data_IF_069837614553
#
_entry.id   IF_069837614553
#
_cell.length_a   1.000
_cell.length_b   1.000
_cell.length_c   1.000
_cell.angle_alpha   90.00
_cell.angle_beta   90.00
_cell.angle_gamma   90.00
#
_symmetry.space_group_name_H-M   'P 1'
#
loop_
_entity.id
_entity.type
_entity.pdbx_description
1 polymer ?
#
# COMPACT_ATOMS: atom_id res chain seq x y z
N UNK A 1 -13.50 -19.91 -22.29
CA UNK A 1 -12.46 -19.42 -21.81
C UNK A 1 -10.76 -19.75 -22.62
N UNK A 2 -10.88 -18.98 -22.32
CA UNK A 2 -9.61 -17.81 -23.07
C UNK A 2 -8.46 -18.28 -22.74
N UNK A 3 -7.91 -18.32 -21.25
CA UNK A 3 -7.05 -19.42 -20.27
C UNK A 3 -6.31 -20.30 -20.58
N UNK A 4 -5.16 -20.25 -20.86
CA UNK A 4 -4.20 -21.69 -21.41
C UNK A 4 -3.04 -21.90 -20.28
N UNK A 5 -3.18 -23.01 -19.96
CA UNK A 5 -1.54 -23.22 -19.08
C UNK A 5 -0.38 -22.94 -19.88
N UNK A 6 0.53 -22.23 -19.83
CA UNK A 6 2.02 -22.08 -20.29
C UNK A 6 3.30 -22.68 -19.61
N UNK A 7 4.22 -22.72 -20.11
CA UNK A 7 5.42 -22.75 -19.57
C UNK A 7 5.85 -21.93 -18.90
N UNK A 8 6.86 -21.97 -17.39
CA UNK A 8 7.81 -20.82 -16.55
C UNK A 8 8.08 -20.08 -17.81
N UNK A 9 9.19 -20.46 -18.54
CA UNK A 9 9.96 -19.17 -19.17
C UNK A 9 9.47 -18.81 -20.36
N UNK A 10 7.69 -19.63 -20.56
CA UNK A 10 6.86 -18.37 -21.37
C UNK A 10 6.34 -17.12 -20.78
N UNK A 11 5.89 -17.68 -18.92
CA UNK A 11 5.53 -16.85 -18.35
C UNK A 11 6.30 -15.50 -18.45
N UNK A 12 7.21 -15.79 -18.06
CA UNK A 12 8.50 -14.71 -17.99
C UNK A 12 9.34 -14.41 -18.72
N UNK A 13 8.90 -14.53 -19.95
CA UNK A 13 9.17 -13.48 -21.28
C UNK A 13 8.47 -12.41 -21.23
N UNK A 14 7.04 -12.65 -20.82
CA UNK A 14 6.39 -11.12 -20.60
C UNK A 14 6.61 -9.85 -19.66
N UNK A 15 8.36 -9.90 -19.19
CA UNK A 15 8.90 -9.48 -18.21
C UNK A 15 8.19 -9.11 -17.20
N UNK A 16 7.43 -10.36 -16.93
CA UNK A 16 6.87 -10.19 -15.40
C UNK A 16 8.79 -10.20 -14.30
N UNK A 17 8.35 -9.65 -13.19
CA UNK A 17 9.47 -9.69 -12.65
C UNK A 17 9.17 -11.06 -11.31
N UNK A 18 10.27 -11.78 -11.73
CA UNK A 18 10.32 -12.55 -10.56
C UNK A 18 10.19 -12.17 -9.42
N UNK A 19 8.97 -12.34 -8.73
CA UNK A 19 8.38 -11.73 -7.36
C UNK A 19 9.42 -12.56 -6.36
N UNK A 20 10.19 -11.52 -5.46
CA UNK A 20 11.08 -12.16 -4.48
C UNK A 20 10.44 -12.59 -3.33
N UNK A 21 9.24 -12.24 -3.24
CA UNK A 21 8.25 -13.08 -2.66
C UNK A 21 7.31 -14.07 -2.76
N UNK A 22 7.14 -14.43 -3.81
CA UNK A 22 6.86 -15.49 -4.61
C UNK A 22 7.75 -16.63 -4.00
N UNK A 23 9.34 -16.27 -4.49
CA UNK A 23 10.10 -17.42 -4.22
C UNK A 23 10.89 -17.66 -3.20
N UNK A 24 10.54 -16.56 -2.04
CA UNK A 24 10.65 -16.65 -0.94
C UNK A 24 9.73 -17.62 -0.29
N UNK A 25 8.25 -17.52 -0.11
CA UNK A 25 7.21 -17.66 0.83
C UNK A 25 6.74 -18.92 -0.40
N UNK A 26 6.84 -18.94 -0.95
CA UNK A 26 6.29 -20.29 -1.77
C UNK A 26 7.18 -20.50 -3.39
N UNK A 27 6.63 -22.02 -3.74
CA UNK A 27 6.92 -22.41 -5.80
C UNK A 27 5.79 -22.49 -6.30
N UNK A 28 5.87 -21.87 -7.29
CA UNK A 28 5.07 -21.31 -8.51
C UNK A 28 4.76 -22.49 -8.56
N UNK A 29 3.68 -23.34 -9.62
CA UNK A 29 3.39 -24.87 -9.87
C UNK A 29 2.96 -24.86 -10.97
N UNK A 30 2.19 -23.76 -11.64
CA UNK A 30 1.56 -23.77 -12.87
C UNK A 30 1.17 -21.99 -12.84
N UNK A 31 0.99 -21.98 -14.65
CA UNK A 31 1.54 -20.47 -15.08
C UNK A 31 0.11 -21.10 -16.63
N UNK A 32 -0.53 -19.59 -16.14
CA UNK A 32 -1.76 -19.60 -16.98
C UNK A 32 -1.44 -17.91 -18.01
N UNK A 33 -2.00 -18.16 -19.35
CA UNK A 33 -2.78 -16.89 -19.98
C UNK A 33 -3.52 -16.99 -20.63
N UNK A 34 -3.99 -15.71 -20.56
CA UNK A 34 -5.32 -15.14 -21.76
C UNK A 34 -4.88 -14.36 -22.54
N UNK A 35 -4.67 -14.53 -23.90
CA UNK A 35 -3.71 -13.42 -24.56
C UNK A 35 -5.12 -12.16 -25.29
N UNK A 36 -5.88 -12.75 -25.51
CA UNK A 36 -7.13 -12.06 -25.37
C UNK A 36 -7.44 -10.90 -24.86
N UNK A 37 -6.99 -11.23 -23.25
CA UNK A 37 -7.42 -9.89 -21.97
C UNK A 37 -6.80 -9.88 -21.76
N UNK A 38 -5.42 -9.86 -22.39
CA UNK A 38 -3.95 -9.10 -21.31
C UNK A 38 -3.80 -9.73 -19.84
N UNK A 39 -4.01 -11.37 -19.60
CA UNK A 39 -4.25 -11.82 -18.13
C UNK A 39 -3.06 -12.65 -18.54
N UNK A 40 -1.98 -12.60 -17.10
CA UNK A 40 -0.96 -13.56 -16.73
C UNK A 40 -1.98 -14.66 -15.40
N UNK A 41 -1.37 -15.35 -15.38
CA UNK A 41 -2.06 -16.18 -13.78
C UNK A 41 -1.01 -17.53 -13.38
N UNK A 42 -0.77 -17.26 -12.28
CA UNK A 42 0.50 -18.34 -11.57
C UNK A 42 -0.44 -19.30 -10.23
N UNK A 43 -0.34 -20.60 -9.97
CA UNK A 43 -0.72 -21.10 -8.95
C UNK A 43 0.57 -21.24 -8.03
N UNK A 44 0.77 -21.20 -6.55
CA UNK A 44 1.43 -21.25 -5.92
C UNK A 44 1.57 -21.99 -4.78
N UNK A 45 2.65 -22.70 -4.11
CA UNK A 45 2.28 -23.33 -3.16
C UNK A 45 3.37 -23.03 -2.13
N UNK A 46 2.97 -23.23 -0.71
CA UNK A 46 3.80 -22.25 -0.03
C UNK A 46 4.57 -23.11 1.05
N UNK A 47 5.94 -23.52 1.04
CA UNK A 47 7.06 -23.69 1.60
C UNK A 47 6.76 -24.45 2.93
N UNK A 48 5.84 -23.18 3.51
CA UNK A 48 5.79 -23.60 5.43
C UNK A 48 4.95 -24.61 5.63
N UNK A 49 3.39 -24.14 5.31
CA UNK A 49 2.61 -24.73 5.77
C UNK A 49 1.89 -25.68 4.45
N UNK A 50 2.18 -25.29 3.23
CA UNK A 50 1.46 -26.39 1.93
C UNK A 50 0.77 -26.06 1.63
N UNK A 51 -0.09 -24.64 2.04
CA UNK A 51 -1.10 -24.36 1.74
C UNK A 51 -0.42 -23.54 0.02
N UNK A 52 -2.10 -23.51 -0.98
CA UNK A 52 -2.26 -22.77 -1.38
C UNK A 52 -2.53 -21.82 -2.14
N UNK A 53 -2.19 -21.21 -3.00
CA UNK A 53 -2.66 -19.67 -3.54
C UNK A 53 -2.57 -19.43 -4.94
N UNK A 54 -2.84 -18.37 -5.05
CA UNK A 54 -2.51 -17.93 -6.82
C UNK A 54 -2.59 -16.35 -6.78
N UNK A 55 -1.76 -16.05 -8.09
CA UNK A 55 -1.91 -14.21 -8.54
C UNK A 55 -2.48 -14.56 -9.63
N UNK A 56 -3.13 -12.96 -10.06
CA UNK A 56 -3.60 -12.87 -11.07
C UNK A 56 -2.96 -11.52 -11.43
N UNK A 57 -1.96 -11.30 -12.70
CA UNK A 57 -1.65 -10.30 -13.51
C UNK A 57 -2.32 -9.43 -14.58
N UNK A 58 -2.24 -8.46 -15.05
CA UNK A 58 -3.14 -7.70 -15.78
C UNK A 58 -2.43 -6.63 -16.77
N UNK A 59 -2.35 -6.99 -17.64
CA UNK A 59 -0.95 -5.55 -18.49
C UNK A 59 -1.50 -4.38 -17.87
N UNK A 60 -0.85 -3.35 -17.38
CA UNK A 60 -0.93 -1.69 -17.58
C UNK A 60 -0.90 -0.73 -19.10
N UNK A 61 -1.26 -0.07 -18.33
CA UNK A 61 -0.96 1.49 -19.30
C UNK A 61 0.16 1.36 -19.65
N UNK A 62 1.45 1.22 -19.37
CA UNK A 62 2.73 1.41 -19.46
C UNK A 62 3.33 0.21 -20.12
N UNK A 63 2.39 -1.19 -20.27
CA UNK A 63 2.47 -2.17 -21.08
C UNK A 63 3.53 -3.06 -19.93
N UNK A 64 3.18 -3.32 -18.62
CA UNK A 64 3.87 -3.49 -17.92
C UNK A 64 2.80 -4.63 -16.54
N UNK A 65 2.85 -6.21 -16.77
CA UNK A 65 2.13 -6.83 -15.88
C UNK A 65 2.27 -7.00 -14.88
N UNK A 66 1.20 -6.38 -13.61
CA UNK A 66 0.90 -6.09 -12.30
C UNK A 66 -0.13 -6.65 -11.85
N UNK A 67 -0.27 -7.44 -10.58
CA UNK A 67 -0.93 -8.05 -9.70
C UNK A 67 -2.31 -7.67 -9.68
N UNK A 68 -3.54 -8.10 -9.72
CA UNK A 68 -4.75 -7.57 -10.02
C UNK A 68 -5.58 -8.22 -9.41
N UNK A 69 -4.95 -9.27 -8.54
CA UNK A 69 -6.02 -10.56 -7.74
C UNK A 69 -4.48 -11.03 -7.12
N UNK A 70 -4.45 -11.86 -5.56
CA UNK A 70 -4.11 -12.68 -4.78
C UNK A 70 -5.38 -12.83 -3.91
N UNK A 71 -5.27 -14.69 -3.96
CA UNK A 71 -5.98 -15.25 -2.97
C UNK A 71 -4.94 -16.17 -2.30
N UNK A 72 -4.81 -16.46 -1.06
CA UNK A 72 -4.24 -17.35 -0.32
C UNK A 72 -4.97 -18.09 0.74
N UNK A 73 -4.20 -19.00 0.93
CA UNK A 73 -4.92 -20.31 2.07
C UNK A 73 -6.43 -21.30 1.47
N UNK A 74 -5.52 -21.76 0.42
CA UNK A 74 -6.53 -22.69 -0.34
C UNK A 74 -6.16 -24.00 0.02
N UNK A 75 -7.23 -25.16 0.14
CA UNK A 75 -6.93 -26.00 0.81
C UNK A 75 -6.18 -27.20 -0.72
N UNK A 76 -6.37 -27.08 -1.74
CA UNK A 76 -5.52 -27.74 -2.39
C UNK A 76 -5.40 -26.95 -4.01
N UNK A 77 -4.80 -27.89 -4.85
CA UNK A 77 -4.02 -27.19 -5.72
C UNK A 77 -5.27 -27.13 -6.94
N UNK A 78 -5.95 -28.35 -6.80
CA UNK A 78 -6.64 -28.09 -7.75
C UNK A 78 -8.06 -26.77 -7.65
N UNK A 79 -8.18 -27.12 -6.37
CA UNK A 79 -9.06 -25.55 -5.66
C UNK A 79 -8.82 -23.95 -6.27
N UNK A 80 -7.16 -24.22 -6.49
CA UNK A 80 -6.43 -23.15 -6.46
C UNK A 80 -6.78 -22.67 -7.84
N UNK A 81 -6.32 -23.69 -8.61
CA UNK A 81 -6.06 -23.57 -10.23
C UNK A 81 -7.43 -23.66 -10.66
N UNK A 82 -8.38 -23.95 -10.20
CA UNK A 82 -9.75 -23.61 -10.56
C UNK A 82 -10.65 -21.98 -10.31
N UNK A 83 -10.39 -21.94 -9.07
CA UNK A 83 -10.33 -20.30 -8.82
C UNK A 83 -10.03 -19.40 -9.46
N UNK A 84 -8.70 -19.64 -9.85
CA UNK A 84 -7.45 -18.17 -10.56
C UNK A 84 -8.16 -18.84 -11.84
N UNK A 85 -8.77 -19.78 -12.49
CA UNK A 85 -9.20 -19.57 -14.02
C UNK A 85 -10.60 -18.77 -13.81
N UNK A 86 -11.29 -19.39 -12.71
CA UNK A 86 -12.40 -18.49 -12.44
C UNK A 86 -12.75 -17.07 -12.40
N UNK A 87 -11.77 -16.78 -11.85
CA UNK A 87 -11.78 -15.28 -11.64
C UNK A 87 -10.54 -14.48 -13.41
N UNK A 88 -9.95 -15.43 -13.18
CA UNK A 88 -9.20 -14.71 -15.17
C UNK A 88 -10.63 -14.42 -15.77
N UNK A 89 -11.34 -15.43 -16.06
CA UNK A 89 -12.67 -15.62 -17.00
C UNK A 89 -14.01 -14.21 -16.66
N UNK A 90 -13.76 -14.19 -15.03
CA UNK A 90 -14.59 -13.28 -14.32
C UNK A 90 -13.99 -11.57 -15.04
N UNK A 91 -12.65 -11.84 -14.89
CA UNK A 91 -11.94 -10.47 -15.30
C UNK A 91 -12.45 -9.71 -16.91
N UNK A 92 -12.64 -11.26 -17.34
CA UNK A 92 -12.47 -11.41 -18.73
C UNK A 92 -13.48 -10.82 -19.52
N UNK A 93 -14.84 -11.44 -18.69
CA UNK A 93 -16.13 -11.17 -19.25
C UNK A 93 -16.87 -9.75 -18.81
N UNK A 94 -15.83 -9.05 -17.61
CA UNK A 94 -15.97 -8.01 -17.12
C UNK A 94 -15.92 -7.03 -18.40
N UNK A 95 -15.23 -6.77 -20.20
CA UNK A 95 -15.65 -6.30 -20.73
C UNK A 95 -15.37 -5.25 -21.04
N UNK A 96 -13.80 -4.49 -20.67
CA UNK A 96 -12.80 -3.89 -20.66
C UNK A 96 -12.21 -4.00 -19.22
N UNK A 97 -11.29 -4.29 -19.20
CA UNK A 97 -10.85 -3.99 -18.12
C UNK A 97 -10.05 -2.46 -18.80
N UNK A 98 -11.59 -2.08 -18.07
CA UNK A 98 -11.21 -0.79 -18.07
C UNK A 98 -10.28 0.40 -17.11
N UNK A 99 -9.33 1.36 -17.45
CA UNK A 99 -8.73 2.27 -16.42
C UNK A 99 -8.96 2.18 -15.38
N UNK A 100 -10.44 1.96 -14.79
CA UNK A 100 -11.44 1.82 -13.90
C UNK A 100 -10.76 1.02 -12.51
N UNK A 101 -9.77 -0.61 -12.93
CA UNK A 101 -9.04 -0.92 -12.03
C UNK A 101 -7.62 -0.88 -11.22
N UNK A 102 -6.99 0.69 -12.24
CA UNK A 102 -6.43 1.36 -11.54
C UNK A 102 -6.75 2.72 -11.06
N UNK A 103 -7.90 3.26 -11.91
CA UNK A 103 -8.82 3.63 -10.56
C UNK A 103 -9.09 3.22 -9.75
N UNK A 104 -8.31 2.14 -8.71
CA UNK A 104 -8.99 1.35 -7.91
C UNK A 104 -10.68 2.17 -7.74
N UNK A 105 -11.54 1.63 -6.76
CA UNK A 105 -12.74 2.48 -5.89
C UNK A 105 -11.94 3.37 -5.26
N UNK A 106 -10.69 4.13 -4.97
CA UNK A 106 -10.65 5.25 -4.78
C UNK A 106 -11.84 5.95 -5.87
N UNK A 107 -12.89 5.83 -5.97
CA UNK A 107 -13.81 6.72 -6.07
C UNK A 107 -14.37 6.84 -4.83
N UNK A 108 -12.91 8.24 -4.73
CA UNK A 108 -13.65 9.50 -3.71
C UNK A 108 -14.82 9.87 -3.33
N UNK A 109 -15.17 10.65 -2.49
CA UNK A 109 -15.19 11.51 -2.38
C UNK A 109 -14.08 12.30 -2.53
N UNK A 110 -13.19 13.24 -3.33
CA UNK A 110 -11.74 14.09 -3.17
C UNK A 110 -12.64 14.30 -1.99
N UNK A 111 -12.61 14.51 -0.90
CA UNK A 111 -12.17 15.10 0.33
C UNK A 111 -11.09 16.17 -0.22
N UNK A 112 -11.72 17.43 -0.73
CA UNK A 112 -10.91 18.63 -0.97
C UNK A 112 -10.26 18.98 -0.23
N UNK A 113 -8.74 18.83 0.02
CA UNK A 113 -7.55 19.01 1.06
C UNK A 113 -7.60 20.89 0.74
N UNK A 114 -9.07 21.71 0.52
CA UNK A 114 -8.82 23.13 0.51
C UNK A 114 -9.12 23.51 1.69
N UNK A 115 -9.20 22.99 2.88
CA UNK A 115 -9.70 23.27 4.31
C UNK A 115 -8.33 23.66 4.73
N UNK A 116 -7.16 23.01 4.76
CA UNK A 116 -6.22 23.30 5.78
C UNK A 116 -5.08 24.21 4.75
N UNK A 117 -4.97 25.62 5.31
CA UNK A 117 -4.39 26.18 4.47
C UNK A 117 -2.88 27.05 5.96
N UNK A 118 -2.48 27.96 5.12
CA UNK A 118 -1.19 28.25 5.80
C UNK A 118 -1.02 28.94 7.13
N UNK A 119 -2.44 29.38 7.13
CA UNK A 119 -2.62 30.27 8.37
C UNK A 119 -3.10 28.88 9.67
N UNK A 120 -3.66 28.04 9.04
CA UNK A 120 -4.33 26.95 10.04
C UNK A 120 -2.90 26.38 10.18
N UNK A 121 -1.87 26.02 9.25
CA UNK A 121 -0.25 25.63 9.90
C UNK A 121 0.43 25.97 10.80
N UNK A 122 0.09 27.38 10.82
CA UNK A 122 0.86 28.70 11.41
C UNK A 122 0.21 28.71 12.68
N UNK A 123 -1.11 28.72 12.92
CA UNK A 123 -1.55 28.50 13.95
C UNK A 123 -1.13 26.83 15.10
N UNK A 124 -0.97 26.01 14.20
CA UNK A 124 -0.29 24.79 15.32
C UNK A 124 0.78 25.45 15.37
N UNK A 125 1.90 25.70 14.50
CA UNK A 125 3.29 26.04 15.14
C UNK A 125 3.42 27.14 16.14
N UNK A 126 2.18 27.80 16.40
CA UNK A 126 2.78 28.92 17.52
C UNK A 126 1.63 28.00 18.67
N UNK A 127 0.40 26.88 18.27
CA UNK A 127 -0.21 26.52 19.09
C UNK A 127 -0.19 24.42 19.32
N UNK A 128 1.19 23.89 19.07
CA UNK A 128 1.47 22.63 19.12
C UNK A 128 0.36 21.79 19.90
N UNK A 129 0.19 22.27 20.94
CA UNK A 129 -0.61 21.56 21.59
C UNK A 129 -1.81 21.13 21.39
N UNK A 130 -2.54 22.14 20.69
CA UNK A 130 -3.69 21.91 19.90
C UNK A 130 -3.76 20.87 18.70
N UNK A 131 -2.92 20.72 18.66
CA UNK A 131 -2.67 19.02 17.80
C UNK A 131 -3.59 17.97 18.63
N UNK A 132 -3.65 17.91 19.60
CA UNK A 132 -4.52 17.45 20.71
C UNK A 132 -5.89 16.89 20.74
N UNK A 133 -6.49 18.63 19.81
CA UNK A 133 -7.99 18.56 19.64
C UNK A 133 -8.28 18.35 18.62
N UNK A 134 -7.51 17.97 17.83
CA UNK A 134 -8.26 17.66 16.28
C UNK A 134 -8.71 16.09 16.13
N UNK A 135 -10.00 16.04 15.61
CA UNK A 135 -10.14 14.22 15.64
C UNK A 135 -9.21 13.77 14.43
N UNK A 136 -8.96 12.38 14.48
CA UNK A 136 -8.42 11.79 13.39
C UNK A 136 -8.13 11.77 12.67
N UNK A 137 -9.46 12.69 11.54
CA UNK A 137 -9.47 12.41 10.00
C UNK A 137 -9.19 14.18 9.91
N UNK A 138 -9.07 15.23 10.67
CA UNK A 138 -8.73 16.30 10.35
C UNK A 138 -6.74 16.24 10.62
N UNK A 139 -6.44 15.15 11.89
CA UNK A 139 -5.10 14.72 11.82
C UNK A 139 -4.46 14.62 10.28
N UNK A 140 -5.44 13.58 10.11
CA UNK A 140 -4.66 13.09 8.58
C UNK A 140 -4.64 13.84 7.29
N UNK A 141 -5.81 15.23 7.09
CA UNK A 141 -5.54 16.09 6.37
C UNK A 141 -4.83 17.49 6.71
N UNK A 142 -4.39 17.66 7.88
CA UNK A 142 -3.00 18.08 8.28
C UNK A 142 -1.74 17.62 7.59
N UNK A 143 -1.79 16.10 7.92
CA UNK A 143 -0.09 15.31 7.55
C UNK A 143 -0.24 15.66 6.03
N UNK A 144 -1.38 15.08 5.40
CA UNK A 144 -1.39 15.24 4.03
C UNK A 144 -0.80 16.49 3.54
N UNK A 145 -1.64 17.74 3.99
CA UNK A 145 -1.42 19.26 3.76
C UNK A 145 0.11 19.43 3.41
N UNK A 146 0.94 19.24 4.77
CA UNK A 146 2.17 19.43 5.04
C UNK A 146 2.95 18.21 3.85
N UNK A 147 2.65 17.41 3.96
CA UNK A 147 3.57 16.06 2.74
C UNK A 147 2.99 17.03 1.11
N UNK A 148 1.84 17.42 1.18
CA UNK A 148 1.87 18.47 -0.12
C UNK A 148 2.82 19.66 -0.51
N UNK A 149 2.97 20.28 0.52
CA UNK A 149 4.27 21.36 0.32
C UNK A 149 5.16 20.71 0.66
N UNK A 150 5.84 19.43 0.64
CA UNK A 150 6.87 19.06 0.30
C UNK A 150 7.36 18.53 -0.71
N UNK A 151 6.49 18.59 -1.75
CA UNK A 151 6.30 18.35 -3.11
C UNK A 151 5.61 16.72 -3.43
N UNK A 152 4.96 16.16 -2.60
CA UNK A 152 3.96 15.05 -2.90
C UNK A 152 2.90 15.33 -3.37
N UNK A 153 2.98 14.48 -4.84
CA UNK A 153 1.40 14.26 -4.63
C UNK A 153 0.81 13.12 -4.10
N UNK A 154 -0.41 13.56 -3.05
CA UNK A 154 -1.01 13.33 -1.88
C UNK A 154 -2.28 12.59 -2.05
N UNK A 155 -2.55 11.45 -1.56
CA UNK A 155 -4.05 11.30 -1.93
C UNK A 155 -4.47 10.27 -0.44
N UNK A 156 -5.56 10.87 0.35
CA UNK A 156 -5.98 10.44 1.81
C UNK A 156 -6.59 9.01 1.14
N UNK A 157 -7.01 8.14 2.02
CA UNK A 157 -7.55 7.18 1.45
C UNK A 157 -9.18 6.95 2.44
N UNK A 158 -9.80 5.97 2.63
CA UNK A 158 -11.04 6.50 2.52
C UNK A 158 -11.16 5.70 4.05
N UNK A 159 -11.55 6.23 5.33
CA UNK A 159 -11.95 5.58 6.87
C UNK A 159 -12.04 4.51 6.91
N UNK A 160 -12.59 3.52 5.99
CA UNK A 160 -12.81 2.39 5.79
C UNK A 160 -11.17 1.00 5.95
N UNK A 161 -12.05 0.27 7.20
CA UNK A 161 -10.97 -0.90 7.39
C UNK A 161 -9.91 -1.51 6.73
N UNK A 162 -9.98 -1.46 5.54
CA UNK A 162 -9.36 -2.17 4.10
C UNK A 162 -8.26 -1.42 3.46
N UNK A 163 -7.03 -0.89 4.00
CA UNK A 163 -6.27 -0.37 3.30
C UNK A 163 -4.87 -0.63 4.56
N UNK A 164 -4.82 -0.37 6.02
CA UNK A 164 -3.64 -0.15 6.30
C UNK A 164 -2.81 0.82 5.96
N UNK A 165 -3.16 2.10 5.44
CA UNK A 165 -2.78 3.28 5.26
C UNK A 165 -3.58 4.57 4.88
N UNK A 166 -3.20 5.59 6.02
CA UNK A 166 -4.51 6.61 5.78
C UNK A 166 -4.12 7.51 4.68
N UNK A 167 -2.67 7.96 4.33
CA UNK A 167 -2.44 8.56 2.96
C UNK A 167 -1.70 7.88 2.11
N UNK A 168 -1.85 8.09 1.01
CA UNK A 168 -0.93 7.48 -0.24
C UNK A 168 0.02 8.77 -0.38
N UNK A 169 1.20 8.56 -0.74
CA UNK A 169 1.80 10.27 -1.38
C UNK A 169 3.19 9.31 -2.39
N UNK A 170 3.39 10.34 -3.53
CA UNK A 170 4.12 9.71 -4.10
C UNK A 170 4.59 11.32 -4.98
N UNK A 171 6.03 10.99 -5.25
CA UNK A 171 7.01 11.99 -5.97
C UNK A 171 7.77 10.89 -7.47
N UNK A 172 7.30 11.38 -8.58
CA UNK A 172 7.75 11.27 -10.14
C UNK A 172 8.22 12.26 -10.62
N UNK A 173 9.38 11.80 -11.00
CA UNK A 173 9.79 12.48 -12.31
C UNK A 173 10.58 11.73 -13.04
N UNK A 174 11.19 12.05 -14.29
CA UNK A 174 11.78 11.61 -15.08
C UNK A 174 12.57 10.44 -14.79
N UNK A 175 13.26 10.43 -13.63
CA UNK A 175 14.44 9.43 -13.33
C UNK A 175 14.05 8.21 -12.41
N UNK A 176 13.25 8.80 -11.55
CA UNK A 176 12.27 7.79 -10.55
C UNK A 176 10.80 8.09 -10.28
N UNK A 177 10.22 7.09 -9.50
CA UNK A 177 9.27 7.14 -9.13
C UNK A 177 9.30 6.73 -7.12
N UNK A 178 8.90 7.59 -6.40
CA UNK A 178 8.65 6.97 -4.62
C UNK A 178 7.46 7.30 -4.29
N UNK A 179 7.14 5.62 -3.68
CA UNK A 179 5.74 5.83 -3.33
C UNK A 179 5.91 5.51 -1.94
N UNK A 180 5.09 6.60 -1.18
CA UNK A 180 5.30 6.28 0.55
C UNK A 180 3.84 5.75 1.31
N UNK A 181 3.58 5.15 1.99
CA UNK A 181 2.34 5.11 2.56
C UNK A 181 2.56 5.75 3.71
N UNK A 182 1.68 6.31 4.83
CA UNK A 182 1.28 7.19 5.69
C UNK A 182 0.22 6.54 6.37
N UNK A 183 0.63 5.96 7.79
CA UNK A 183 -0.09 5.46 9.03
C UNK A 183 -0.17 6.98 9.89
N UNK A 184 -1.24 7.21 10.42
CA UNK A 184 -1.57 8.54 11.03
C UNK A 184 -2.33 7.76 12.45
N UNK A 185 -1.73 8.36 13.80
CA UNK A 185 -1.90 7.39 15.21
C UNK A 185 -2.47 8.80 15.81
N UNK A 186 -3.69 9.89 16.15
CA UNK A 186 -3.75 11.03 16.56
C UNK A 186 -3.94 10.20 18.06
N UNK A 187 -2.83 10.20 18.96
CA UNK A 187 -3.06 9.64 20.54
C UNK A 187 -2.77 10.83 21.49
N UNK A 188 -3.60 11.00 22.66
CA UNK A 188 -2.64 11.59 23.52
C UNK A 188 -1.74 11.10 24.18
N UNK A 189 -1.03 12.51 24.41
CA UNK A 189 0.32 12.53 25.03
C UNK A 189 0.93 11.11 25.60
N UNK A 190 -0.43 10.98 26.46
CA UNK A 190 -0.25 9.69 27.74
C UNK A 190 -0.33 8.70 26.65
N UNK A 191 -0.93 8.31 25.58
CA UNK A 191 -0.76 7.05 24.92
C UNK A 191 -0.05 7.29 23.87
N UNK A 192 1.19 6.21 23.82
CA UNK A 192 1.83 6.08 22.72
C UNK A 192 2.04 5.09 22.19
N UNK A 193 2.44 5.34 20.85
CA UNK A 193 2.39 4.05 20.13
C UNK A 193 2.93 2.89 20.69
N UNK A 194 2.55 1.79 20.34
CA UNK A 194 3.06 0.46 20.62
C UNK A 194 3.92 -0.25 19.96
N UNK A 195 4.67 -1.24 19.97
CA UNK A 195 5.15 -2.55 19.11
C UNK A 195 4.25 -2.96 17.57
N UNK A 196 2.59 -3.26 18.15
CA UNK A 196 1.63 -3.60 17.62
C UNK A 196 1.49 -2.77 16.32
N UNK A 197 1.47 -1.89 16.52
CA UNK A 197 0.89 -0.56 15.55
C UNK A 197 2.83 -1.06 14.50
N UNK A 198 3.76 -0.78 14.90
CA UNK A 198 4.92 -0.87 13.53
C UNK A 198 4.92 -2.38 13.24
N UNK A 199 4.85 -3.83 13.51
CA UNK A 199 4.11 -4.79 13.12
C UNK A 199 3.08 -4.85 11.99
N UNK A 200 2.03 -4.04 12.46
CA UNK A 200 0.98 -3.70 11.53
C UNK A 200 1.03 -3.25 10.30
N UNK A 201 2.02 -2.05 10.32
CA UNK A 201 2.01 -1.35 8.83
C UNK A 201 3.55 -2.19 8.27
N UNK A 202 4.64 -2.50 8.81
CA UNK A 202 5.43 -3.56 8.25
C UNK A 202 4.89 -4.72 7.42
N UNK A 203 3.90 -5.09 8.36
CA UNK A 203 3.42 -5.78 7.02
C UNK A 203 2.19 -5.30 6.28
N UNK A 204 1.52 -4.44 5.87
CA UNK A 204 1.11 -3.63 5.04
C UNK A 204 2.13 -3.09 3.98
N UNK A 205 3.69 -2.75 4.60
CA UNK A 205 4.62 -2.38 3.76
C UNK A 205 5.43 -3.60 2.71
N UNK A 206 5.75 -4.74 3.53
CA UNK A 206 5.59 -5.98 2.79
C UNK A 206 4.39 -6.35 1.53
N UNK A 207 3.54 -6.43 1.97
CA UNK A 207 2.47 -6.53 1.12
C UNK A 207 2.72 -5.43 -0.21
N UNK A 208 2.99 -4.50 -0.20
CA UNK A 208 2.37 -3.47 -0.83
C UNK A 208 3.33 -2.75 -1.67
N UNK A 209 4.46 -3.06 -1.25
CA UNK A 209 5.82 -2.70 -1.27
C UNK A 209 6.38 -1.00 -1.94
N UNK A 210 5.89 -0.45 -1.02
CA UNK A 210 6.12 0.62 -1.17
C UNK A 210 7.87 1.01 -1.12
N UNK A 211 7.89 2.63 -1.42
CA UNK A 211 9.61 2.78 -1.10
C UNK A 211 10.11 3.01 0.31
N UNK A 212 8.47 3.64 1.23
CA UNK A 212 8.68 3.82 2.27
C UNK A 212 7.57 3.79 2.83
N UNK A 213 7.49 3.62 3.92
CA UNK A 213 6.01 3.89 4.77
C UNK A 213 6.49 4.16 6.37
N UNK A 214 5.51 5.27 6.97
CA UNK A 214 6.00 5.95 7.75
C UNK A 214 4.71 5.98 9.00
N UNK A 215 5.36 6.21 10.18
CA UNK A 215 3.88 6.30 10.71
C UNK A 215 3.88 7.65 11.75
N UNK A 216 3.20 8.55 11.31
CA UNK A 216 3.17 9.70 11.87
C UNK A 216 2.24 9.67 13.43
N UNK A 217 2.80 10.33 14.05
CA UNK A 217 1.60 10.00 15.72
C UNK A 217 1.78 11.86 16.13
N UNK A 218 0.82 12.50 16.76
CA UNK A 218 0.71 13.56 17.68
C UNK A 218 0.97 12.81 19.51
N UNK A 219 1.43 11.45 19.75
CA UNK A 219 1.94 11.44 20.60
C UNK A 219 3.78 10.57 20.78
N UNK A 220 3.97 10.00 21.28
CA UNK A 220 5.46 9.04 21.33
C UNK A 220 4.90 7.40 20.99
N UNK A 221 6.30 7.47 20.41
CA UNK A 221 6.43 5.74 20.58
C UNK A 221 6.90 5.44 21.88
N UNK A 222 6.52 3.60 22.18
CA UNK A 222 7.36 2.62 23.19
C UNK A 222 8.62 2.73 22.67
N UNK A 223 9.69 2.50 23.77
CA UNK A 223 10.85 1.83 24.07
C UNK A 223 11.14 0.45 22.93
N UNK A 224 9.79 -0.64 22.96
CA UNK A 224 9.97 -1.60 21.96
C UNK A 224 9.31 -1.45 20.92
N UNK A 225 8.48 -0.45 20.46
CA UNK A 225 7.80 0.34 19.02
C UNK A 225 9.27 0.83 18.55
N UNK A 226 10.50 1.81 18.93
CA UNK A 226 11.46 1.64 18.23
C UNK A 226 12.43 1.28 17.95
N UNK A 227 12.36 0.02 19.03
CA UNK A 227 13.48 -1.02 19.00
C UNK A 227 13.17 -1.95 17.46
N UNK A 228 11.67 -2.36 17.54
CA UNK A 228 11.19 -2.78 16.33
C UNK A 228 11.07 -1.91 15.22
N UNK A 229 11.03 -1.27 15.03
CA UNK A 229 11.13 0.17 13.73
C UNK A 229 12.83 -0.33 13.14
N UNK A 230 13.60 0.23 14.21
CA UNK A 230 15.31 -0.25 13.94
C UNK A 230 15.43 -1.19 12.99
N UNK A 231 14.34 -2.64 13.40
CA UNK A 231 15.20 -3.60 12.64
C UNK A 231 14.77 -3.50 10.77
N UNK A 232 13.34 -2.58 10.78
CA UNK A 232 13.14 -1.50 9.46
C UNK A 232 13.58 -0.85 9.07
N UNK A 233 14.98 0.14 9.50
CA UNK A 233 15.25 1.36 9.35
C UNK A 233 14.80 1.62 7.70
N UNK A 234 15.37 0.89 7.03
CA UNK A 234 14.87 1.17 5.12
C UNK A 234 13.62 1.12 4.80
N UNK A 235 13.00 0.58 5.39
CA UNK A 235 11.20 0.60 5.15
C UNK A 235 10.54 1.62 5.97
N UNK A 236 10.59 1.63 7.18
CA UNK A 236 9.56 2.34 8.35
C UNK A 236 10.72 3.48 8.98
N UNK A 237 9.89 4.57 8.70
CA UNK A 237 10.96 5.86 9.28
C UNK A 237 9.59 5.79 10.58
N UNK A 238 9.25 6.75 11.63
CA UNK A 238 8.73 6.97 12.83
C UNK A 238 9.08 8.73 12.49
N UNK A 239 7.73 9.41 13.18
CA UNK A 239 7.53 10.93 13.30
C UNK A 239 6.32 11.01 14.57
N UNK A 240 7.31 11.45 15.64
CA UNK A 240 6.49 11.87 17.01
C UNK A 240 5.97 13.22 16.78
N UNK A 241 5.67 13.66 18.40
CA UNK A 241 5.27 14.89 17.99
C UNK A 241 6.27 16.10 18.38
N UNK A 242 7.66 15.52 18.21
CA UNK A 242 8.62 16.31 17.88
C UNK A 242 8.75 16.41 16.36
N UNK A 243 8.91 15.56 15.78
CA UNK A 243 9.10 15.76 14.07
C UNK A 243 7.64 16.84 13.70
N UNK A 244 6.58 16.68 14.25
CA UNK A 244 5.63 17.30 13.83
C UNK A 244 5.69 18.93 13.95
N UNK A 245 6.42 18.99 15.43
CA UNK A 245 6.51 20.41 16.15
C UNK A 245 7.64 21.04 14.36
N UNK A 246 8.92 20.24 14.42
CA UNK A 246 9.61 20.50 13.62
C UNK A 246 9.13 20.88 11.99
N UNK A 247 8.58 19.96 11.76
CA UNK A 247 7.58 20.25 10.17
C UNK A 247 7.04 21.63 10.47
N UNK A 248 5.88 21.60 11.60
CA UNK A 248 5.34 23.08 11.06
C UNK A 248 5.79 24.20 11.54
N UNK A 249 7.20 24.43 11.91
CA UNK A 249 8.18 25.59 12.30
C UNK A 249 8.64 26.05 10.87
N UNK A 250 8.55 25.55 9.66
CA UNK A 250 8.88 26.13 8.47
C UNK A 250 7.36 27.16 8.19
N UNK A 251 6.18 27.15 8.94
CA UNK A 251 5.56 27.85 8.37
C UNK A 251 5.05 29.01 9.99
N UNK A 252 5.75 30.33 8.92
CA UNK A 252 6.06 31.35 10.11
C UNK A 252 5.13 32.64 9.85
#
# INVERSE_FOLDING_TARGET
MTAKEISEDQFYSYSVLKSPMASAIGEEIKWFQDETNNLLGTVIQDKIDKDWSYVILALDEDGQYRATEVNASIDSEDSSENELLRKMSELANKGEIQEELYKSEIVEPKISLTDINDEIKRYFNKHPEKLYDLSPRKFEELIASILKDFGFDVELTKATRDGGSDIIASIRNAVTSFLVLVECKKYSPDNKVGVGIIREVAGVHSLRQPSKSIIVTTSFFTKDAIKEAAQHKEKLDLKDYYNLKQWLSGYQ
#
